data_IF_676886424781
#
_entry.id   IF_676886424781
#
_cell.length_a   1.000
_cell.length_b   1.000
_cell.length_c   1.000
_cell.angle_alpha   90.00
_cell.angle_beta   90.00
_cell.angle_gamma   90.00
#
_symmetry.space_group_name_H-M   'P 1'
#
loop_
_entity.id
_entity.type
_entity.pdbx_description
1 polymer ?
#
# COMPACT_ATOMS: atom_id res chain seq x y z
N UNK A 1 -24.66 4.90 -31.93
CA UNK A 1 -23.39 4.27 -31.35
C UNK A 1 -23.98 3.15 -31.57
N UNK A 2 -22.73 2.04 -32.26
CA UNK A 2 -23.14 0.49 -31.95
C UNK A 2 -22.38 0.07 -30.83
N UNK A 3 -21.15 0.32 -30.01
CA UNK A 3 -21.38 0.19 -28.97
C UNK A 3 -19.57 0.71 -28.83
N UNK A 4 -18.73 0.04 -27.79
CA UNK A 4 -17.63 1.09 -26.70
C UNK A 4 -16.71 -0.76 -26.84
N UNK A 5 -15.79 -0.41 -26.95
CA UNK A 5 -14.32 -0.87 -26.55
C UNK A 5 -13.52 0.03 -25.38
N UNK A 6 -13.05 -1.40 -24.46
CA UNK A 6 -11.86 -0.48 -23.25
C UNK A 6 -10.84 -1.38 -23.69
N UNK A 7 -9.31 -0.53 -23.76
CA UNK A 7 -8.33 -1.25 -24.20
C UNK A 7 -7.40 -0.28 -23.08
N UNK A 8 -5.95 -1.51 -22.92
CA UNK A 8 -5.02 -0.95 -22.16
C UNK A 8 -4.05 -0.64 -23.26
N UNK A 9 -3.20 0.47 -23.62
CA UNK A 9 -2.32 0.48 -24.82
C UNK A 9 -1.38 1.64 -23.86
N UNK A 10 0.13 0.94 -24.71
CA UNK A 10 0.87 1.86 -23.98
C UNK A 10 0.95 3.20 -24.47
N UNK A 11 1.51 4.34 -24.31
CA UNK A 11 1.21 6.05 -25.04
C UNK A 11 2.50 5.88 -25.95
N UNK A 12 1.93 6.02 -27.39
CA UNK A 12 2.97 6.22 -28.52
C UNK A 12 3.70 5.35 -29.12
N UNK A 13 2.86 3.90 -28.76
CA UNK A 13 3.50 2.20 -29.03
C UNK A 13 2.16 2.03 -29.76
N UNK A 14 1.29 2.33 -29.78
CA UNK A 14 -0.33 1.61 -30.46
C UNK A 14 0.29 0.86 -32.09
N UNK A 15 -0.14 -0.15 -31.91
CA UNK A 15 0.70 -1.27 -33.42
C UNK A 15 -0.97 -2.06 -33.82
N UNK A 16 -1.14 -2.48 -35.12
CA UNK A 16 -2.13 -3.74 -35.23
C UNK A 16 -2.10 -5.05 -34.31
N UNK A 17 -0.90 -5.26 -33.90
CA UNK A 17 -0.64 -6.65 -33.02
C UNK A 17 -1.74 -6.40 -31.86
N UNK A 18 -1.99 -7.58 -31.24
CA UNK A 18 -2.55 -7.39 -30.00
C UNK A 18 -2.17 -6.90 -28.84
N UNK A 19 -3.12 -5.94 -27.98
CA UNK A 19 -4.41 -6.20 -27.88
C UNK A 19 -5.51 -5.45 -28.83
N UNK A 20 -4.56 -4.51 -29.63
CA UNK A 20 -5.32 -3.44 -30.56
C UNK A 20 -6.69 -4.44 -32.16
N UNK A 21 -5.19 -5.17 -32.29
CA UNK A 21 -6.01 -5.43 -34.12
C UNK A 21 -7.09 -6.64 -33.88
N UNK A 22 -7.35 -7.61 -32.88
CA UNK A 22 -8.31 -8.46 -32.88
C UNK A 22 -9.59 -7.34 -32.20
N UNK A 23 -9.30 -6.15 -31.32
CA UNK A 23 -10.17 -6.06 -30.73
C UNK A 23 -10.98 -5.01 -31.68
N UNK A 24 -10.42 -3.89 -32.60
CA UNK A 24 -11.01 -3.29 -33.49
C UNK A 24 -11.14 -3.58 -34.81
N UNK A 25 -10.42 -5.27 -34.96
CA UNK A 25 -10.84 -5.51 -36.39
C UNK A 25 -12.01 -6.21 -36.36
N UNK A 26 -12.81 -7.07 -35.16
CA UNK A 26 -13.78 -7.52 -35.14
C UNK A 26 -14.50 -7.01 -35.75
N UNK A 27 -15.06 -5.49 -34.97
CA UNK A 27 -16.13 -4.31 -34.94
C UNK A 27 -15.56 -3.56 -36.89
N UNK A 28 -14.59 -4.04 -37.48
CA UNK A 28 -14.63 -3.26 -38.73
C UNK A 28 -14.12 -2.08 -38.77
N UNK A 29 -13.14 -1.44 -37.93
CA UNK A 29 -12.67 0.03 -37.55
C UNK A 29 -11.32 -0.06 -37.85
N UNK A 30 -11.16 0.93 -38.87
CA UNK A 30 -9.77 1.20 -39.67
C UNK A 30 -8.41 1.15 -38.63
N UNK A 31 -8.15 0.23 -37.98
CA UNK A 31 -7.49 0.09 -37.13
C UNK A 31 -5.81 0.61 -37.07
N UNK A 32 -5.28 1.26 -38.34
CA UNK A 32 -3.89 1.92 -38.30
C UNK A 32 -4.12 3.02 -38.23
N UNK A 33 -5.93 3.60 -39.10
CA UNK A 33 -6.01 5.38 -38.75
C UNK A 33 -5.99 5.46 -37.36
N UNK A 34 -6.76 4.84 -36.09
CA UNK A 34 -6.97 4.59 -34.70
C UNK A 34 -5.53 4.62 -34.20
N UNK A 35 -4.33 3.73 -34.48
CA UNK A 35 -2.77 3.63 -34.22
C UNK A 35 -2.21 4.92 -34.12
N UNK A 36 -2.44 5.92 -35.50
CA UNK A 36 -1.67 6.70 -36.05
C UNK A 36 -2.68 7.93 -35.20
N UNK A 37 -3.80 8.30 -35.01
CA UNK A 37 -4.53 9.13 -34.15
C UNK A 37 -3.83 9.05 -32.48
N UNK A 38 -4.30 7.63 -31.96
CA UNK A 38 -3.89 7.71 -30.78
C UNK A 38 -1.98 7.77 -30.67
N UNK A 39 -1.38 7.59 -31.37
CA UNK A 39 0.35 7.74 -31.19
C UNK A 39 0.51 9.26 -30.86
N UNK A 40 -0.35 9.95 -31.87
CA UNK A 40 -0.14 11.70 -32.06
C UNK A 40 -0.88 11.87 -30.68
N UNK A 41 -1.83 11.67 -30.08
CA UNK A 41 -2.58 12.47 -28.74
C UNK A 41 -1.83 11.83 -27.69
N UNK A 42 -0.95 11.04 -27.40
CA UNK A 42 0.04 10.19 -26.61
C UNK A 42 1.40 9.92 -26.35
N UNK A 43 2.45 11.08 -27.03
CA UNK A 43 3.50 11.22 -27.30
C UNK A 43 3.95 11.68 -26.28
N UNK A 44 3.61 12.85 -25.41
CA UNK A 44 3.37 13.42 -24.47
C UNK A 44 3.49 12.34 -22.83
N UNK A 45 2.97 11.15 -23.55
CA UNK A 45 2.81 10.00 -22.53
C UNK A 45 3.15 8.51 -22.74
N UNK A 46 4.31 8.56 -23.52
CA UNK A 46 5.10 7.90 -24.02
C UNK A 46 5.03 6.65 -22.85
N UNK A 47 5.48 5.34 -23.52
CA UNK A 47 6.05 4.46 -22.45
C UNK A 47 4.94 4.00 -21.13
N UNK A 48 4.04 4.77 -20.64
CA UNK A 48 3.03 4.66 -19.74
C UNK A 48 2.08 4.11 -20.59
N UNK A 49 0.88 3.41 -19.69
CA UNK A 49 -0.16 2.30 -20.07
C UNK A 49 -1.22 3.53 -19.92
N UNK A 50 -2.05 3.03 -20.60
CA UNK A 50 -3.08 4.46 -21.21
C UNK A 50 -4.68 3.84 -21.24
N UNK A 51 -5.90 3.85 -20.48
CA UNK A 51 -6.85 3.20 -20.58
C UNK A 51 -7.21 3.82 -21.73
N UNK A 52 -8.11 3.22 -22.85
CA UNK A 52 -9.04 3.98 -23.87
C UNK A 52 -9.94 3.12 -24.11
N UNK A 53 -11.54 4.37 -24.13
CA UNK A 53 -12.55 4.08 -24.35
C UNK A 53 -12.59 4.87 -26.16
N UNK A 54 -13.08 3.58 -26.47
CA UNK A 54 -13.12 3.90 -27.98
C UNK A 54 -14.38 3.53 -28.29
N UNK A 55 -15.66 4.34 -28.75
CA UNK A 55 -16.60 3.92 -29.23
C UNK A 55 -16.83 4.38 -30.63
N UNK A 56 -17.71 2.94 -30.96
CA UNK A 56 -17.88 3.29 -32.62
C UNK A 56 -18.96 3.35 -32.99
N UNK A 57 -19.50 3.71 -34.16
CA UNK A 57 -20.63 3.56 -34.76
C UNK A 57 -20.88 2.89 -35.76
N UNK A 58 -22.13 2.73 -36.14
CA UNK A 58 -22.98 1.94 -37.67
C UNK A 58 -22.28 2.29 -38.76
N UNK A 59 -21.76 3.33 -39.16
CA UNK A 59 -20.90 3.71 -40.11
C UNK A 59 -19.32 3.31 -40.10
N UNK A 60 -18.87 2.30 -39.39
CA UNK A 60 -17.46 2.16 -38.62
C UNK A 60 -16.80 3.51 -38.63
N UNK A 61 -17.24 4.51 -38.11
CA UNK A 61 -16.35 5.77 -38.02
C UNK A 61 -16.50 5.23 -36.25
N UNK A 62 -15.42 5.85 -35.84
CA UNK A 62 -14.78 5.67 -33.95
C UNK A 62 -14.49 7.30 -33.76
N UNK A 63 -15.12 7.33 -32.41
CA UNK A 63 -14.19 8.30 -31.24
C UNK A 63 -13.35 7.71 -30.47
N UNK A 64 -12.19 8.39 -29.62
CA UNK A 64 -11.92 7.99 -28.21
C UNK A 64 -11.36 9.09 -27.52
N UNK A 65 -11.38 8.51 -26.40
CA UNK A 65 -10.84 9.16 -25.33
C UNK A 65 -9.98 8.53 -24.44
N UNK A 66 -8.47 8.86 -24.08
CA UNK A 66 -7.69 8.90 -23.48
C UNK A 66 -7.92 8.61 -22.01
N UNK A 67 -7.62 8.08 -21.18
CA UNK A 67 -7.62 8.66 -19.30
C UNK A 67 -6.23 8.16 -19.29
N UNK A 68 -6.07 8.62 -17.84
CA UNK A 68 -5.00 8.43 -17.38
C UNK A 68 -4.93 7.54 -16.37
N UNK A 69 -3.12 6.97 -16.59
CA UNK A 69 -2.87 5.41 -16.29
C UNK A 69 -3.13 5.10 -15.05
N UNK A 70 -3.39 3.98 -15.11
CA UNK A 70 -4.85 3.53 -13.72
C UNK A 70 -3.53 3.18 -12.73
N UNK A 71 -4.32 3.30 -11.18
CA UNK A 71 -4.11 3.70 -10.18
C UNK A 71 -3.13 2.62 -9.88
N UNK A 72 -3.32 1.52 -9.95
CA UNK A 72 -2.84 0.41 -9.61
C UNK A 72 -1.52 0.41 -10.33
N UNK A 73 -1.10 0.58 -12.12
CA UNK A 73 0.04 0.76 -12.21
C UNK A 73 0.93 2.38 -11.36
N UNK A 74 0.49 3.33 -11.01
CA UNK A 74 1.03 3.83 -10.53
C UNK A 74 1.41 4.14 -9.24
N UNK A 75 1.03 2.77 -8.65
CA UNK A 75 1.09 2.27 -6.99
C UNK A 75 2.28 1.43 -7.16
N UNK A 76 2.10 0.68 -8.02
CA UNK A 76 3.71 -0.37 -8.18
C UNK A 76 4.32 0.81 -8.83
N UNK A 77 4.45 1.98 -9.69
CA UNK A 77 6.18 2.38 -9.94
C UNK A 77 6.17 2.86 -8.73
N UNK A 78 5.34 3.89 -8.09
CA UNK A 78 5.27 4.86 -6.72
C UNK A 78 6.49 3.72 -5.65
N UNK A 79 5.64 2.52 -5.15
CA UNK A 79 6.49 1.32 -4.40
C UNK A 79 7.58 0.92 -5.34
N UNK A 80 8.11 0.65 -6.44
CA UNK A 80 9.05 0.56 -7.00
C UNK A 80 9.16 -1.48 -6.57
N UNK A 81 7.90 -1.89 -6.67
CA UNK A 81 7.42 -3.39 -7.06
C UNK A 81 7.26 -3.72 -7.97
N UNK A 82 7.18 -5.20 -8.73
CA UNK A 82 6.78 -5.66 -9.95
C UNK A 82 5.38 -6.41 -9.99
N UNK A 83 4.78 -6.73 -9.16
CA UNK A 83 3.10 -6.90 -8.84
C UNK A 83 2.89 -6.62 -7.07
N UNK A 84 1.58 -6.66 -7.33
CA UNK A 84 0.97 -6.58 -5.86
C UNK A 84 1.56 -8.20 -4.97
N UNK A 85 0.42 -8.32 -3.50
CA UNK A 85 0.00 -9.36 -3.03
C UNK A 85 -0.81 -10.45 -3.71
N UNK A 86 -0.44 -11.69 -3.71
CA UNK A 86 -1.77 -12.41 -3.64
C UNK A 86 -2.66 -12.51 -3.02
N UNK A 87 -1.80 -12.40 -1.42
CA UNK A 87 -2.79 -12.11 -0.02
C UNK A 87 -2.42 -10.83 -0.11
N UNK A 88 -3.33 -9.75 -0.02
CA UNK A 88 -2.97 -8.53 0.32
C UNK A 88 -3.62 -8.26 1.64
N UNK A 89 -4.25 -8.88 2.23
CA UNK A 89 -4.92 -9.15 3.69
C UNK A 89 -3.82 -9.92 5.01
N UNK A 90 -2.98 -10.41 4.32
CA UNK A 90 -2.10 -11.18 4.91
C UNK A 90 -0.89 -10.87 4.86
N UNK A 91 -0.19 -10.83 3.25
CA UNK A 91 1.25 -10.23 3.41
C UNK A 91 1.38 -8.74 2.45
N UNK A 92 1.88 -7.86 3.35
CA UNK A 92 2.14 -6.87 2.59
C UNK A 92 3.35 -6.59 2.08
N UNK A 93 3.37 -6.34 0.56
CA UNK A 93 4.47 -6.09 -0.45
C UNK A 93 5.49 -4.75 -0.42
N UNK A 94 4.67 -3.72 0.39
CA UNK A 94 5.37 -2.45 -0.33
C UNK A 94 4.56 -1.50 0.94
N UNK A 95 5.15 -0.26 1.43
CA UNK A 95 4.92 0.37 2.13
C UNK A 95 4.90 1.89 0.94
N UNK A 96 3.77 2.97 1.19
CA UNK A 96 3.67 3.93 0.25
C UNK A 96 3.49 5.60 1.25
N UNK A 97 3.85 6.05 0.88
CA UNK A 97 3.68 7.94 1.89
C UNK A 97 2.64 8.45 1.30
N UNK A 98 1.87 9.01 1.96
CA UNK A 98 0.74 9.94 1.47
C UNK A 98 1.05 11.38 0.94
N UNK A 99 2.15 11.49 0.41
CA UNK A 99 2.42 12.73 -0.26
C UNK A 99 2.39 11.90 -1.91
N UNK A 100 2.97 10.42 -1.79
CA UNK A 100 3.06 9.46 -3.21
C UNK A 100 1.53 9.48 -3.44
N UNK A 101 0.35 9.28 -2.31
CA UNK A 101 -0.74 8.93 -2.61
C UNK A 101 -1.28 10.25 -2.86
N UNK A 102 -1.09 11.37 -2.61
CA UNK A 102 -1.41 12.54 -3.24
C UNK A 102 -1.19 12.98 -4.78
N UNK A 103 0.15 12.91 -4.93
CA UNK A 103 0.25 12.96 -6.11
C UNK A 103 -0.18 12.34 -7.20
N UNK A 104 -0.78 11.24 -7.20
CA UNK A 104 -1.45 10.05 -8.06
C UNK A 104 -2.80 10.22 -7.79
N UNK A 105 -3.45 11.22 -6.47
CA UNK A 105 -4.81 11.86 -6.50
C UNK A 105 -5.07 12.27 -7.09
N UNK A 106 -4.01 13.25 -7.46
CA UNK A 106 -3.75 15.21 -8.18
C UNK A 106 -3.85 14.50 -9.83
N UNK A 107 -3.24 13.63 -10.33
CA UNK A 107 -2.82 13.30 -11.52
C UNK A 107 -4.54 12.37 -12.17
N UNK A 108 -5.39 11.93 -11.12
CA UNK A 108 -6.54 11.15 -11.35
C UNK A 108 -7.51 11.79 -11.13
N UNK A 109 -7.15 12.90 -10.58
CA UNK A 109 -8.85 13.71 -10.72
C UNK A 109 -9.48 14.25 -11.57
N UNK A 110 -9.08 14.22 -12.76
CA UNK A 110 -9.55 14.25 -13.89
C UNK A 110 -10.42 12.87 -14.16
N UNK A 111 -10.61 11.95 -14.14
CA UNK A 111 -11.08 10.66 -14.18
C UNK A 111 -12.25 10.05 -13.20
N UNK A 112 -11.72 10.75 -12.04
CA UNK A 112 -12.37 10.69 -10.75
C UNK A 112 -13.84 10.94 -10.79
N UNK A 113 -14.66 10.42 -10.16
CA UNK A 113 -16.23 10.89 -9.82
C UNK A 113 -16.18 11.97 -8.45
N UNK A 114 -14.94 11.85 -7.91
CA UNK A 114 -14.75 12.97 -6.61
C UNK A 114 -14.00 14.29 -6.72
N UNK A 115 -15.11 15.26 -5.46
CA UNK A 115 -15.01 16.73 -5.99
C UNK A 115 -13.98 17.30 -5.10
N UNK A 116 -13.47 16.19 -4.38
CA UNK A 116 -12.58 16.89 -3.11
C UNK A 116 -11.40 15.82 -3.32
N UNK A 117 -9.85 16.35 -3.26
CA UNK A 117 -8.99 15.67 -3.08
C UNK A 117 -8.61 14.82 -2.00
N UNK A 118 -9.22 14.88 -0.89
CA UNK A 118 -9.00 13.87 0.03
C UNK A 118 -9.58 12.80 -0.36
N UNK A 119 -10.91 12.59 -0.83
CA UNK A 119 -11.77 12.19 -1.49
C UNK A 119 -11.19 10.88 -2.41
N UNK A 120 -10.18 11.76 -3.42
CA UNK A 120 -9.40 11.22 -4.32
C UNK A 120 -8.20 10.16 -3.70
N UNK A 121 -7.68 10.48 -2.91
CA UNK A 121 -6.55 9.92 -1.48
C UNK A 121 -7.39 8.78 -1.02
N UNK A 122 -8.76 8.90 -0.52
CA UNK A 122 -9.08 7.75 0.24
C UNK A 122 -9.20 6.82 -1.09
N UNK A 123 -9.73 7.03 -2.30
CA UNK A 123 -9.85 5.77 -3.10
C UNK A 123 -8.63 5.28 -3.36
N UNK A 124 -7.26 5.68 -3.87
CA UNK A 124 -6.08 5.18 -4.29
C UNK A 124 -5.53 4.39 -2.86
N UNK A 125 -5.67 5.05 -1.85
CA UNK A 125 -5.43 4.68 -0.60
C UNK A 125 -5.81 3.13 -0.35
N UNK A 126 -7.53 2.83 -0.49
CA UNK A 126 -8.31 1.64 -0.77
C UNK A 126 -7.71 0.64 -1.82
N UNK A 127 -7.20 1.50 -2.99
CA UNK A 127 -6.68 0.60 -3.90
C UNK A 127 -5.38 0.14 -3.68
N UNK A 128 -4.07 0.61 -2.86
CA UNK A 128 -3.06 0.43 -2.64
C UNK A 128 -3.51 -0.74 -1.57
N UNK A 129 -4.57 -0.59 -0.42
CA UNK A 129 -5.06 -1.67 0.70
C UNK A 129 -4.97 -3.21 0.14
N UNK A 130 -6.27 -3.33 -1.29
CA UNK A 130 -6.57 -4.35 -2.00
C UNK A 130 -4.97 -4.95 -2.64
N UNK A 131 -4.12 -3.80 -2.87
CA UNK A 131 -2.73 -4.52 -3.45
C UNK A 131 -1.66 -5.23 -2.51
N UNK A 132 -1.98 -4.60 -1.39
CA UNK A 132 -1.28 -5.60 -0.20
C UNK A 132 -0.09 -4.66 -0.30
N UNK A 133 -0.85 -3.14 -0.26
CA UNK A 133 0.42 -1.94 0.04
C UNK A 133 -0.04 -0.87 1.16
N UNK A 134 0.63 -1.08 2.16
CA UNK A 134 0.14 -0.37 3.70
C UNK A 134 1.03 0.88 3.77
N UNK A 135 -0.20 2.02 4.58
CA UNK A 135 0.00 3.38 4.19
C UNK A 135 -0.40 3.72 5.98
N UNK A 136 -0.95 2.78 7.09
CA UNK A 136 -1.06 2.38 7.88
C UNK A 136 -0.03 3.41 9.62
N UNK A 137 0.72 3.09 9.18
CA UNK A 137 1.62 3.94 10.27
C UNK A 137 2.19 5.09 10.02
N UNK A 138 2.04 6.22 8.32
CA UNK A 138 2.11 7.40 8.41
C UNK A 138 0.84 7.69 8.85
N UNK A 139 -0.63 6.92 8.46
CA UNK A 139 -1.75 7.46 9.27
C UNK A 139 -1.88 8.09 10.55
N UNK A 140 -1.22 7.21 11.61
CA UNK A 140 -1.26 7.11 12.64
C UNK A 140 -0.47 8.29 13.36
N UNK A 141 0.62 8.91 12.69
CA UNK A 141 1.43 10.11 12.75
C UNK A 141 0.81 11.44 12.40
N UNK A 142 0.00 11.30 11.20
CA UNK A 142 -0.22 12.55 10.25
C UNK A 142 -1.68 12.60 11.43
N UNK A 143 -2.57 11.84 12.09
CA UNK A 143 -3.71 12.16 12.64
C UNK A 143 -3.33 12.14 13.85
N UNK A 144 -2.10 12.17 14.59
CA UNK A 144 -1.50 12.32 15.81
C UNK A 144 -1.76 13.48 16.39
N UNK A 145 -2.26 14.46 16.86
CA UNK A 145 -2.33 16.33 17.54
C UNK A 145 -1.71 16.42 18.83
N UNK A 146 -1.45 15.73 19.47
CA UNK A 146 -0.41 15.15 20.80
C UNK A 146 0.93 15.78 20.74
N UNK A 147 0.82 16.68 21.84
CA UNK A 147 2.42 17.32 22.16
C UNK A 147 3.37 16.38 23.10
N UNK A 148 2.75 15.31 22.94
CA UNK A 148 3.62 14.32 24.25
C UNK A 148 3.67 12.78 23.30
N UNK A 149 4.43 12.33 24.14
CA UNK A 149 4.65 10.48 23.54
C UNK A 149 3.30 10.01 24.28
N UNK A 150 2.03 10.11 23.38
CA UNK A 150 0.99 9.27 23.59
C UNK A 150 1.55 7.30 23.33
N UNK A 151 0.31 6.79 24.29
CA UNK A 151 0.00 5.31 24.08
C UNK A 151 -0.45 5.27 23.02
N UNK A 152 -0.48 3.99 21.83
CA UNK A 152 -1.27 3.88 21.15
C UNK A 152 -1.45 2.34 20.78
N UNK A 153 -2.55 2.24 20.99
CA UNK A 153 -3.66 1.11 21.36
C UNK A 153 -4.16 0.59 20.18
N UNK A 154 -4.08 -0.88 19.28
CA UNK A 154 -4.78 -1.19 18.62
C UNK A 154 -5.43 -2.16 18.73
N UNK A 155 -7.13 -1.91 18.26
CA UNK A 155 -8.09 -2.84 18.33
C UNK A 155 -8.72 -3.58 17.37
N UNK A 156 -8.80 -4.52 17.22
CA UNK A 156 -9.12 -5.53 16.03
C UNK A 156 -10.25 -6.79 16.31
N UNK A 157 -11.09 -5.94 15.51
CA UNK A 157 -12.67 -6.87 15.32
C UNK A 157 -12.15 -7.96 14.33
N UNK A 158 -12.26 -9.21 15.19
CA UNK A 158 -11.89 -10.57 14.59
C UNK A 158 -12.69 -11.10 13.26
N UNK A 159 -14.19 -10.62 14.09
CA UNK A 159 -15.50 -11.41 13.13
C UNK A 159 -15.30 -12.89 14.01
N UNK A 160 -15.02 -13.33 15.45
CA UNK A 160 -15.19 -14.58 16.00
C UNK A 160 -16.51 -14.30 16.82
N UNK A 161 -16.68 -15.59 17.06
CA UNK A 161 -18.33 -15.62 18.43
C UNK A 161 -17.07 -16.23 19.74
N UNK A 162 -16.95 -15.27 20.66
CA UNK A 162 -16.07 -15.39 22.00
C UNK A 162 -16.95 -16.41 22.75
N UNK A 163 -18.01 -16.75 22.13
CA UNK A 163 -18.73 -17.80 23.20
C UNK A 163 -18.84 -19.48 22.73
N UNK A 164 -17.77 -19.40 21.55
CA UNK A 164 -17.52 -20.36 20.94
C UNK A 164 -16.34 -20.66 21.27
N UNK A 165 -15.87 -21.96 22.25
CA UNK A 165 -14.82 -22.51 22.36
C UNK A 165 -13.74 -22.49 21.35
N UNK A 166 -13.83 -23.04 20.10
CA UNK A 166 -13.09 -23.36 18.96
C UNK A 166 -12.68 -22.00 18.13
N UNK A 167 -13.39 -20.76 18.61
CA UNK A 167 -13.32 -19.69 17.87
C UNK A 167 -12.50 -18.47 18.84
N UNK A 168 -12.27 -19.04 20.23
CA UNK A 168 -11.37 -17.97 21.55
C UNK A 168 -10.12 -18.15 20.07
N UNK A 169 -9.81 -16.80 20.67
CA UNK A 169 -8.06 -16.31 19.74
C UNK A 169 -7.25 -16.16 21.05
N UNK A 170 -6.17 -16.68 21.79
CA UNK A 170 -4.73 -16.10 22.62
C UNK A 170 -3.67 -16.59 22.23
N UNK A 171 -2.51 -16.02 21.97
CA UNK A 171 -1.41 -16.11 21.31
C UNK A 171 -0.41 -14.94 22.05
N UNK A 172 1.01 -14.93 21.59
CA UNK A 172 1.62 -14.28 21.75
C UNK A 172 2.79 -13.42 20.91
N UNK A 173 2.53 -12.53 21.15
CA UNK A 173 3.78 -12.08 19.87
C UNK A 173 5.05 -11.39 20.76
N UNK A 174 6.18 -11.70 20.13
CA UNK A 174 7.44 -10.48 20.12
C UNK A 174 7.37 -9.42 19.55
N UNK A 175 7.36 -8.42 19.71
CA UNK A 175 7.47 -7.10 19.28
C UNK A 175 9.48 -7.08 18.72
N UNK A 176 9.49 -6.96 17.77
CA UNK A 176 11.15 -6.70 16.70
C UNK A 176 11.56 -5.98 17.58
N UNK A 177 10.66 -4.29 18.07
CA UNK A 177 11.79 -3.00 18.27
C UNK A 177 11.19 -3.19 20.22
N UNK A 178 10.78 -4.44 20.77
CA UNK A 178 10.24 -4.18 22.29
C UNK A 178 9.37 -3.57 22.61
N UNK A 179 8.96 -2.90 23.63
CA UNK A 179 7.80 -2.11 23.57
C UNK A 179 8.06 -1.05 24.80
N UNK A 180 9.30 -0.59 24.25
CA UNK A 180 9.45 1.01 24.81
C UNK A 180 10.09 1.38 26.26
N UNK A 181 9.28 0.08 27.09
CA UNK A 181 9.85 0.25 28.68
C UNK A 181 10.96 -0.30 28.68
N UNK A 182 12.01 0.86 29.39
CA UNK A 182 12.70 0.37 30.34
C UNK A 182 12.78 0.13 30.97
N UNK A 183 13.24 -1.26 31.71
CA UNK A 183 13.01 -2.13 33.09
C UNK A 183 14.83 -2.09 33.47
N UNK A 184 14.91 -1.44 34.87
CA UNK A 184 16.18 -1.66 35.40
C UNK A 184 16.13 -3.40 36.00
N UNK A 185 17.04 -4.03 35.60
CA UNK A 185 17.21 -5.51 35.67
C UNK A 185 18.82 -5.66 36.53
N UNK A 186 18.28 -6.17 37.92
CA UNK A 186 19.06 -6.50 39.13
C UNK A 186 18.99 -7.66 39.24
N UNK A 187 20.83 -8.56 38.90
CA UNK A 187 21.06 -9.98 38.71
C UNK A 187 22.05 -9.93 40.26
N UNK A 188 20.93 -10.87 40.72
CA UNK A 188 21.88 -11.33 42.12
C UNK A 188 22.48 -12.76 41.93
N UNK A 189 23.78 -12.34 41.87
CA UNK A 189 24.44 -13.71 41.35
C UNK A 189 26.13 -13.85 42.36
N UNK A 190 26.76 -14.80 42.84
CA UNK A 190 27.97 -14.89 42.79
C UNK A 190 28.81 -13.93 41.83
N UNK A 191 30.07 -13.41 42.84
CA UNK A 191 31.47 -12.52 42.21
C UNK A 191 31.87 -13.20 41.37
N UNK A 192 32.18 -14.79 40.86
CA UNK A 192 32.39 -14.94 39.71
C UNK A 192 31.50 -14.63 38.62
N UNK A 193 30.17 -14.98 38.61
CA UNK A 193 29.53 -14.64 37.62
C UNK A 193 28.89 -13.08 36.90
N UNK A 194 29.39 -12.21 37.95
CA UNK A 194 28.93 -10.74 38.04
C UNK A 194 29.46 -10.51 36.58
N UNK A 195 30.58 -10.59 36.05
CA UNK A 195 31.10 -10.26 34.75
C UNK A 195 29.95 -10.68 33.43
N UNK A 196 29.22 -11.72 33.61
CA UNK A 196 28.56 -12.16 32.74
C UNK A 196 27.43 -11.99 32.72
N UNK A 197 26.67 -11.29 33.57
CA UNK A 197 25.73 -11.08 33.90
C UNK A 197 25.53 -9.45 33.56
N UNK A 198 26.66 -8.79 33.59
CA UNK A 198 26.76 -7.00 33.24
C UNK A 198 26.66 -7.32 31.43
N UNK A 199 27.42 -8.15 31.28
CA UNK A 199 27.26 -8.43 29.70
C UNK A 199 26.64 -9.12 29.01
N UNK A 200 25.39 -9.65 29.96
CA UNK A 200 23.99 -9.86 29.31
C UNK A 200 23.01 -8.80 29.67
N UNK A 201 23.93 -7.73 29.69
CA UNK A 201 22.94 -6.59 30.24
C UNK A 201 22.47 -6.38 31.58
N UNK A 202 22.43 -6.69 32.89
CA UNK A 202 21.76 -6.26 33.77
C UNK A 202 22.51 -5.02 34.60
N UNK A 203 21.55 -3.87 34.52
CA UNK A 203 21.97 -2.75 35.30
C UNK A 203 22.38 -2.75 36.84
N UNK A 204 22.64 -3.67 37.42
CA UNK A 204 22.76 -3.87 38.91
C UNK A 204 23.16 -5.02 39.00
N UNK A 205 24.29 -5.66 39.31
CA UNK A 205 24.72 -6.95 39.49
C UNK A 205 25.85 -7.00 41.35
N UNK A 206 25.12 -8.23 41.92
CA UNK A 206 25.83 -8.23 43.21
C UNK A 206 24.98 -9.22 43.69
N UNK A 207 25.44 -9.33 45.10
CA UNK A 207 24.81 -10.55 46.22
C UNK A 207 24.91 -10.20 47.43
N UNK A 208 25.26 -9.70 48.63
CA UNK A 208 24.87 -9.71 49.80
C UNK A 208 25.10 -7.62 50.14
N UNK A 209 25.03 -7.08 49.54
CA UNK A 209 25.48 -5.85 49.53
C UNK A 209 23.61 -5.28 48.59
N UNK A 210 23.08 -6.05 47.75
CA UNK A 210 21.83 -5.56 47.35
C UNK A 210 20.46 -6.61 48.14
N UNK A 211 20.88 -7.67 48.63
CA UNK A 211 19.85 -8.43 50.32
C UNK A 211 20.10 -7.79 50.91
N UNK A 212 20.93 -6.97 51.81
CA UNK A 212 21.03 -6.01 52.60
C UNK A 212 20.13 -4.98 52.92
N UNK A 213 20.45 -3.93 51.30
CA UNK A 213 19.06 -3.21 50.49
C UNK A 213 17.96 -3.72 50.32
N UNK A 214 17.62 -4.96 50.06
CA UNK A 214 16.10 -4.96 49.73
C UNK A 214 15.32 -5.43 51.12
N UNK A 215 16.58 -5.90 52.30
CA UNK A 215 15.60 -6.39 53.52
C UNK A 215 15.73 -4.69 54.34
N UNK A 216 16.64 -3.62 54.31
CA UNK A 216 16.11 -2.84 54.72
C UNK A 216 14.82 -1.81 54.35
N UNK A 217 14.36 -2.35 53.06
CA UNK A 217 13.23 -0.96 52.60
C UNK A 217 13.97 -0.22 51.66
#
# INVERSE_FOLDING_TARGET
IAGQIKLQIKGGAANPSPPVGPALGSKGINIMEFCKQFNARTQDKAGKVLPVIITYYSDKSFDFVVKTPPVAIQLLEASKVKGGSAEPNRKKVATITWDQVKTIAQDKMVDLNCFTLESAMKMVAGTARSMGISEAAQLVKDVTFTKFDASVDIDVRLGVDPRKANQMVRGVVSLPHGTGKQVRVLALCTPDQEADAKAAGADYVGLDEYIEKIKGG
#
